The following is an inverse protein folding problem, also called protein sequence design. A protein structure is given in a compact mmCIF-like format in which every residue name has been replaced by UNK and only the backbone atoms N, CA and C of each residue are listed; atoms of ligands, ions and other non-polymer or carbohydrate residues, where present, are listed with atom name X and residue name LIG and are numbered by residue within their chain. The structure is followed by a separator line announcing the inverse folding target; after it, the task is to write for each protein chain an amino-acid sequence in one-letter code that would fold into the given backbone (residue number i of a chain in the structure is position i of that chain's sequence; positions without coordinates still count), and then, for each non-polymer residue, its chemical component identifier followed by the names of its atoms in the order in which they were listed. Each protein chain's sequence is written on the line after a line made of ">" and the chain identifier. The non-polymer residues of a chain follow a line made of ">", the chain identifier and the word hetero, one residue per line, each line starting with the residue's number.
data_IF_145313130197
#
_entry.id   IF_145313130197
#
_cell.length_a   1.000
_cell.length_b   1.000
_cell.length_c   1.000
_cell.angle_alpha   90.00
_cell.angle_beta   90.00
_cell.angle_gamma   90.00
#
_symmetry.space_group_name_H-M   'P 1'
#
loop_
_entity.id
_entity.type
_entity.pdbx_description
1 polymer ?
#
# COMPACT_ATOMS: atom_id res chain seq x y z
N UNK A 1 5.50 -1.42 19.62
CA UNK A 1 5.75 -2.68 19.91
C UNK A 1 7.00 -2.49 19.97
N UNK A 2 7.75 -3.09 21.22
CA UNK A 2 9.34 -2.82 21.80
C UNK A 2 9.91 -4.13 20.94
N UNK A 3 11.16 -3.73 20.93
CA UNK A 3 12.55 -4.50 20.41
C UNK A 3 13.86 -4.46 21.04
N UNK A 4 13.96 -5.24 21.67
CA UNK A 4 15.71 -4.88 22.57
C UNK A 4 16.38 -5.52 21.11
N UNK A 5 17.69 -4.52 21.66
CA UNK A 5 18.84 -4.69 20.15
C UNK A 5 20.21 -4.40 21.23
N UNK A 6 20.67 -5.31 21.60
CA UNK A 6 22.48 -6.04 21.52
C UNK A 6 23.50 -5.44 20.42
N UNK A 7 24.10 -4.73 21.05
CA UNK A 7 25.28 -4.16 19.88
C UNK A 7 27.15 -4.59 20.53
N UNK A 8 27.70 -5.44 20.17
CA UNK A 8 29.10 -6.08 20.22
C UNK A 8 29.86 -5.11 19.64
N UNK A 9 30.60 -3.86 20.74
CA UNK A 9 31.51 -3.28 19.82
C UNK A 9 33.02 -3.61 19.71
N UNK A 10 33.06 -4.96 20.12
CA UNK A 10 34.50 -5.85 20.02
C UNK A 10 34.22 -6.80 18.99
N UNK A 11 33.28 -6.62 17.81
CA UNK A 11 33.04 -7.06 16.58
C UNK A 11 32.50 -6.30 15.20
N UNK A 12 33.34 -6.72 14.39
CA UNK A 12 33.09 -5.78 13.36
C UNK A 12 31.64 -5.56 12.54
N UNK A 13 31.75 -4.69 12.65
CA UNK A 13 30.47 -3.48 12.06
C UNK A 13 30.09 -4.36 10.90
N UNK A 14 28.84 -5.19 10.80
CA UNK A 14 27.97 -5.62 9.69
C UNK A 14 28.27 -7.19 9.87
N UNK A 15 28.97 -8.02 10.68
CA UNK A 15 29.16 -9.10 11.47
C UNK A 15 28.11 -9.45 12.32
N UNK A 16 27.72 -11.00 11.45
CA UNK A 16 26.09 -11.66 12.03
C UNK A 16 26.58 -11.57 13.73
N UNK A 17 27.43 -11.50 14.41
CA UNK A 17 27.91 -10.76 15.70
C UNK A 17 27.68 -9.82 16.21
N UNK A 18 27.58 -8.72 15.53
CA UNK A 18 27.89 -7.53 15.69
C UNK A 18 26.08 -6.88 16.18
N UNK A 19 25.41 -7.61 16.21
CA UNK A 19 24.13 -6.79 16.23
C UNK A 19 22.88 -8.48 17.02
N UNK A 20 22.17 -8.32 18.07
CA UNK A 20 21.69 -9.03 18.17
C UNK A 20 20.22 -8.63 18.53
N UNK A 21 19.00 -8.77 17.98
CA UNK A 21 17.96 -8.06 17.91
C UNK A 21 17.10 -9.56 18.72
N UNK A 22 15.91 -9.21 20.18
CA UNK A 22 15.62 -10.10 20.83
C UNK A 22 14.07 -9.51 21.07
N UNK A 23 12.73 -10.03 20.66
CA UNK A 23 11.57 -9.86 20.80
C UNK A 23 11.07 -9.20 22.05
N UNK A 24 11.62 -9.88 23.18
CA UNK A 24 11.93 -9.83 25.25
C UNK A 24 12.49 -9.41 25.33
N UNK A 25 12.60 -8.99 26.87
CA UNK A 25 13.55 -9.02 27.52
C UNK A 25 14.16 -10.03 27.95
N UNK A 26 13.24 -11.24 28.51
CA UNK A 26 13.34 -12.37 29.12
C UNK A 26 14.25 -13.17 27.86
N UNK A 27 13.91 -13.20 26.81
CA UNK A 27 14.67 -13.97 25.73
C UNK A 27 16.34 -13.10 25.42
N UNK A 28 16.01 -12.12 25.93
CA UNK A 28 17.69 -11.20 25.64
C UNK A 28 18.42 -11.87 26.94
N UNK A 29 17.88 -11.71 28.28
CA UNK A 29 18.33 -12.29 29.45
C UNK A 29 18.41 -13.57 29.26
N UNK A 30 17.80 -14.52 29.19
CA UNK A 30 18.73 -15.81 28.83
C UNK A 30 19.78 -16.15 27.84
N UNK A 31 19.67 -15.05 26.53
CA UNK A 31 21.01 -15.46 25.75
C UNK A 31 22.08 -14.74 26.87
N UNK A 32 22.13 -13.72 27.00
CA UNK A 32 23.05 -13.25 28.14
C UNK A 32 23.81 -13.63 28.71
N UNK A 33 22.95 -14.68 29.86
CA UNK A 33 23.92 -15.93 30.76
C UNK A 33 24.42 -16.66 30.05
N UNK A 34 24.48 -17.16 28.49
CA UNK A 34 24.91 -18.02 27.94
C UNK A 34 26.55 -17.59 27.16
N UNK A 35 26.09 -16.82 26.43
CA UNK A 35 27.10 -15.49 25.55
C UNK A 35 27.71 -13.99 26.16
N UNK A 36 27.26 -13.45 27.20
CA UNK A 36 27.90 -12.24 27.46
C UNK A 36 26.97 -11.81 28.68
N UNK A 37 27.70 -12.26 30.06
CA UNK A 37 27.03 -12.29 31.08
C UNK A 37 26.85 -10.54 31.12
N UNK A 38 28.23 -9.88 31.16
CA UNK A 38 27.77 -8.07 31.12
C UNK A 38 27.31 -8.05 29.66
N UNK A 39 26.59 -8.20 29.15
CA UNK A 39 25.58 -7.44 27.97
C UNK A 39 24.47 -7.06 28.35
N UNK A 40 24.81 -5.81 27.95
CA UNK A 40 23.05 -4.89 27.76
C UNK A 40 22.32 -4.60 26.17
N UNK A 41 21.26 -5.14 26.62
CA UNK A 41 19.63 -4.86 25.48
C UNK A 41 19.54 -3.48 26.08
N UNK A 42 19.15 -2.54 24.61
CA UNK A 42 18.21 -1.39 24.92
C UNK A 42 17.30 -1.92 24.22
N UNK A 43 16.01 -1.28 25.01
CA UNK A 43 14.35 -1.09 24.50
C UNK A 43 14.09 -0.01 23.31
N UNK A 44 14.02 -0.61 22.09
CA UNK A 44 13.04 0.54 20.81
C UNK A 44 12.08 0.12 20.99
N UNK A 45 11.57 1.28 21.19
CA UNK A 45 9.93 1.30 20.46
C UNK A 45 9.91 1.47 18.61
N UNK A 46 9.59 0.65 18.80
CA UNK A 46 8.80 0.63 17.31
C UNK A 46 7.55 0.66 16.99
N UNK A 47 7.47 2.37 16.59
CA UNK A 47 6.03 3.09 16.03
C UNK A 47 5.81 3.04 14.86
N UNK A 48 4.73 2.43 14.48
CA UNK A 48 4.57 2.36 12.99
C UNK A 48 4.52 4.08 12.50
N UNK A 49 5.48 3.87 12.01
CA UNK A 49 6.12 5.55 11.70
C UNK A 49 4.46 6.20 10.49
N UNK A 50 4.04 7.19 11.04
CA UNK A 50 2.95 7.98 10.09
C UNK A 50 3.33 8.10 8.87
N UNK A 51 4.64 8.02 8.01
CA UNK A 51 4.68 7.34 6.76
C UNK A 51 4.12 6.14 6.28
N UNK A 52 4.37 4.99 6.95
CA UNK A 52 3.74 3.69 6.90
C UNK A 52 2.28 3.99 7.10
N UNK A 53 1.73 4.98 7.59
CA UNK A 53 0.69 5.19 7.97
C UNK A 53 -0.61 5.80 6.78
N UNK A 54 0.43 6.94 7.00
CA UNK A 54 -0.03 7.71 5.49
C UNK A 54 -0.06 6.76 3.99
N UNK A 55 1.08 6.46 3.31
CA UNK A 55 1.20 5.39 2.26
C UNK A 55 -0.35 4.40 2.60
N UNK A 56 -0.38 3.32 3.44
CA UNK A 56 -1.40 2.35 3.33
C UNK A 56 -2.71 3.48 3.51
N UNK A 57 -2.91 3.93 3.88
CA UNK A 57 -4.26 5.14 3.81
C UNK A 57 -4.61 5.45 2.19
N UNK A 58 -3.51 6.13 1.37
CA UNK A 58 -3.27 6.28 0.39
C UNK A 58 -3.74 5.48 -0.94
N UNK A 59 -2.66 3.94 -0.71
CA UNK A 59 -3.52 2.79 -1.27
C UNK A 59 -4.62 2.49 -0.82
N UNK A 60 -5.06 2.40 0.29
CA UNK A 60 -6.77 2.29 0.28
C UNK A 60 -7.40 3.33 -0.45
N UNK A 61 -7.42 4.39 -0.47
CA UNK A 61 -8.38 5.35 -1.40
C UNK A 61 -7.69 5.12 -2.73
N UNK A 62 -6.74 4.52 -3.27
CA UNK A 62 -6.45 3.90 -4.97
C UNK A 62 -7.74 2.82 -5.29
N UNK A 63 -7.63 1.72 -4.00
CA UNK A 63 -8.82 0.67 -3.94
C UNK A 63 -9.75 1.34 -4.03
N UNK A 64 -10.52 2.11 -3.31
CA UNK A 64 -12.09 3.07 -3.47
C UNK A 64 -12.15 3.58 -4.09
N UNK A 65 -11.29 3.97 -4.86
CA UNK A 65 -11.66 4.77 -6.14
C UNK A 65 -11.49 4.22 -7.36
N UNK A 66 -10.73 2.98 -7.54
CA UNK A 66 -10.98 1.96 -8.52
C UNK A 66 -12.26 1.53 -8.36
N UNK A 67 -12.90 1.09 -7.14
CA UNK A 67 -14.41 0.32 -7.23
C UNK A 67 -15.27 1.46 -7.35
N UNK A 68 -15.26 2.90 -7.40
CA UNK A 68 -16.11 3.96 -7.31
C UNK A 68 -16.08 3.82 -8.90
N UNK A 69 -14.99 3.84 -10.10
CA UNK A 69 -15.18 4.13 -11.23
C UNK A 69 -15.48 3.20 -12.19
N UNK A 70 -15.30 1.52 -11.32
CA UNK A 70 -15.74 0.64 -11.58
C UNK A 70 -17.64 0.61 -11.33
N UNK A 71 -18.21 1.08 -10.06
CA UNK A 71 -19.76 1.68 -10.44
C UNK A 71 -20.19 2.51 -10.87
N UNK A 72 -19.44 3.52 -11.14
CA UNK A 72 -20.14 4.62 -11.99
C UNK A 72 -19.83 4.35 -13.09
N UNK A 73 -19.17 3.38 -14.23
CA UNK A 73 -18.27 3.47 -15.22
C UNK A 73 -20.17 2.72 -15.68
N UNK A 74 -19.93 1.32 -14.52
CA UNK A 74 -21.46 0.40 -14.85
C UNK A 74 -22.61 1.03 -14.92
N UNK A 75 -23.26 2.41 -13.63
CA UNK A 75 -24.47 3.17 -13.70
C UNK A 75 -24.50 3.89 -15.62
N UNK A 76 -23.40 4.66 -15.76
CA UNK A 76 -23.22 4.85 -16.99
C UNK A 76 -23.98 4.54 -18.31
N UNK A 77 -23.10 2.89 -18.52
CA UNK A 77 -23.94 2.00 -19.30
C UNK A 77 -24.71 1.31 -19.00
N UNK A 78 -25.63 1.33 -17.82
CA UNK A 78 -26.54 1.33 -17.50
C UNK A 78 -27.72 2.36 -17.98
N UNK A 79 -27.72 3.41 -18.19
CA UNK A 79 -28.52 4.36 -18.49
C UNK A 79 -28.06 4.77 -20.22
N UNK A 80 -27.69 3.68 -21.20
CA UNK A 80 -27.55 3.95 -22.16
C UNK A 80 -26.02 4.99 -22.53
N UNK A 81 -25.42 5.10 -22.23
CA UNK A 81 -24.53 6.10 -22.35
C UNK A 81 -23.00 5.52 -22.78
N UNK A 82 -22.34 6.03 -23.12
CA UNK A 82 -20.74 5.79 -23.78
C UNK A 82 -19.88 5.44 -22.85
N UNK A 83 -19.05 4.85 -23.06
CA UNK A 83 -17.53 4.65 -21.72
C UNK A 83 -16.61 5.85 -23.14
N UNK A 84 -16.14 7.05 -22.11
CA UNK A 84 -15.29 7.85 -23.00
C UNK A 84 -13.95 7.33 -22.95
N UNK A 85 -13.50 6.63 -22.43
CA UNK A 85 -12.25 5.69 -22.81
C UNK A 85 -12.21 4.79 -23.69
N UNK A 86 -11.23 5.26 -24.54
CA UNK A 86 -11.02 4.71 -26.23
C UNK A 86 -10.38 3.15 -25.42
N UNK A 87 -9.65 2.96 -24.64
CA UNK A 87 -9.12 1.52 -23.99
C UNK A 87 -10.06 1.25 -23.62
N UNK A 88 -11.04 1.34 -22.39
CA UNK A 88 -12.16 0.90 -21.99
C UNK A 88 -13.32 0.43 -23.06
N UNK A 89 -13.59 0.86 -24.33
CA UNK A 89 -14.38 0.37 -25.12
C UNK A 89 -13.90 -0.40 -25.58
N UNK A 90 -12.36 -0.78 -26.24
CA UNK A 90 -12.00 -1.94 -27.02
C UNK A 90 -11.98 -3.51 -25.75
N UNK A 91 -11.78 -2.92 -24.64
CA UNK A 91 -11.80 -3.93 -23.74
C UNK A 91 -13.16 -4.56 -23.66
N UNK A 92 -14.52 -3.49 -23.40
CA UNK A 92 -15.79 -3.82 -23.52
C UNK A 92 -16.36 -4.70 -24.97
N UNK A 93 -15.75 -4.31 -26.17
CA UNK A 93 -15.79 -4.82 -27.17
C UNK A 93 -14.88 -6.93 -27.17
N UNK A 94 -14.07 -6.63 -26.95
CA UNK A 94 -12.92 -7.85 -26.68
C UNK A 94 -13.88 -8.79 -25.42
N UNK A 95 -13.98 -8.29 -24.30
CA UNK A 95 -14.41 -9.11 -23.49
C UNK A 95 -15.97 -8.85 -23.03
N UNK A 96 -16.94 -8.70 -23.91
CA UNK A 96 -18.38 -8.57 -23.11
C UNK A 96 -18.22 -7.59 -21.61
N UNK A 97 -19.46 -8.70 -20.97
CA UNK A 97 -19.80 -8.39 -19.86
C UNK A 97 -18.47 -8.71 -18.60
N UNK A 98 -17.09 -9.54 -19.21
CA UNK A 98 -15.96 -9.57 -18.15
C UNK A 98 -15.14 -8.43 -18.35
N UNK A 99 -15.50 -7.29 -19.13
CA UNK A 99 -14.65 -6.25 -19.14
C UNK A 99 -13.91 -5.25 -17.94
N UNK A 100 -15.07 -5.80 -16.61
CA UNK A 100 -14.89 -5.63 -15.25
C UNK A 100 -13.04 -5.82 -14.56
N UNK A 101 -13.27 -7.26 -15.60
CA UNK A 101 -11.77 -7.83 -14.91
C UNK A 101 -10.31 -7.11 -15.00
N UNK A 102 -9.88 -6.48 -15.96
CA UNK A 102 -9.12 -5.74 -16.46
C UNK A 102 -8.76 -4.49 -15.65
N UNK A 103 -10.07 -3.86 -15.23
CA UNK A 103 -10.32 -2.42 -14.91
C UNK A 103 -9.77 -2.99 -13.23
N UNK A 104 -10.00 -4.24 -12.51
CA UNK A 104 -9.94 -4.28 -11.20
C UNK A 104 -8.71 -5.20 -10.94
N UNK A 105 -8.15 -5.83 -12.44
CA UNK A 105 -6.50 -5.85 -12.44
C UNK A 105 -5.77 -5.14 -12.80
N UNK A 106 -5.80 -3.92 -13.16
CA UNK A 106 -5.40 -2.50 -13.20
C UNK A 106 -5.26 -1.75 -11.84
N UNK A 107 -5.76 -2.21 -10.94
CA UNK A 107 -6.15 -1.60 -9.65
C UNK A 107 -5.15 -1.80 -8.52
N UNK A 108 -5.49 -3.49 -8.80
CA UNK A 108 -4.80 -4.06 -8.06
C UNK A 108 -3.47 -3.92 -8.94
N UNK A 109 -2.52 -3.72 -9.95
CA UNK A 109 -1.02 -4.05 -10.21
C UNK A 109 -0.94 -2.25 -9.52
N UNK A 110 -1.91 -1.11 -9.79
CA UNK A 110 -1.48 0.12 -9.15
C UNK A 110 -0.92 0.23 -7.50
N UNK A 111 -1.67 -0.37 -7.11
CA UNK A 111 -1.32 -0.41 -5.78
C UNK A 111 -0.26 -1.22 -5.40
N UNK A 112 -0.08 -2.71 -6.24
CA UNK A 112 0.95 -2.81 -6.22
C UNK A 112 2.16 -2.15 -6.42
N UNK A 113 2.42 -1.46 -7.54
CA UNK A 113 3.57 -0.64 -8.01
C UNK A 113 3.50 0.90 -6.76
N UNK A 114 2.55 1.02 -6.48
CA UNK A 114 2.65 2.39 -5.26
C UNK A 114 2.93 1.62 -4.17
N UNK A 115 2.44 0.38 -3.96
CA UNK A 115 3.06 -0.53 -2.34
C UNK A 115 4.83 -0.32 -2.63
N UNK A 116 5.44 -0.41 -3.41
CA UNK A 116 6.98 -0.22 -3.78
C UNK A 116 7.75 1.42 -3.58
N UNK A 117 6.57 1.88 -3.67
CA UNK A 117 7.14 3.58 -3.67
C UNK A 117 7.61 3.72 -2.30
N UNK A 118 8.30 4.48 -2.07
CA UNK A 118 9.13 4.69 -0.61
C UNK A 118 8.65 6.02 -0.41
N UNK A 119 8.51 7.10 -1.30
CA UNK A 119 7.50 8.47 -1.20
C UNK A 119 5.91 8.43 -1.75
N UNK A 120 5.46 9.09 -0.28
CA UNK A 120 3.91 9.03 -0.12
C UNK A 120 3.54 10.31 -1.38
N UNK A 121 4.31 11.31 -1.34
CA UNK A 121 3.77 12.34 -2.36
C UNK A 121 3.36 11.57 -3.47
N UNK A 122 4.60 10.99 -4.25
CA UNK A 122 4.35 10.00 -5.61
C UNK A 122 3.09 9.59 -5.16
N UNK A 123 2.73 8.90 -3.78
CA UNK A 123 1.75 8.10 -3.94
C UNK A 123 0.33 9.04 -4.18
N UNK A 124 0.46 10.12 -3.59
CA UNK A 124 -0.48 11.68 -3.43
C UNK A 124 -0.98 11.60 -5.44
N UNK A 125 0.07 11.69 -6.28
CA UNK A 125 -0.32 11.92 -7.14
C UNK A 125 -1.03 11.34 -8.06
N UNK A 126 -0.54 10.15 -7.77
CA UNK A 126 -1.53 8.98 -8.40
C UNK A 126 -2.82 8.85 -8.20
N UNK A 127 -3.19 8.72 -6.50
CA UNK A 127 -4.29 9.21 -6.31
C UNK A 127 -5.31 10.22 -6.90
N UNK A 128 -4.62 11.69 -7.01
CA UNK A 128 -4.66 12.66 -7.52
C UNK A 128 -5.61 12.18 -8.72
N UNK A 129 -4.46 11.65 -9.66
CA UNK A 129 -4.92 11.49 -11.34
C UNK A 129 -6.38 10.37 -11.30
N UNK A 130 -6.05 8.80 -10.26
CA UNK A 130 -6.61 8.07 -10.22
C UNK A 130 -8.53 8.41 -9.86
N UNK A 131 -8.70 10.06 -9.26
CA UNK A 131 -10.24 10.59 -9.08
C UNK A 131 -10.42 11.09 -10.00
N UNK A 132 -9.70 11.61 -11.41
CA UNK A 132 -10.32 11.86 -12.16
C UNK A 132 -11.51 11.26 -13.08
N UNK A 133 -11.37 10.06 -13.21
CA UNK A 133 -12.26 9.20 -13.79
C UNK A 133 -13.89 9.31 -13.16
N UNK A 134 -13.22 9.28 -11.71
CA UNK A 134 -14.04 9.00 -10.86
C UNK A 134 -15.27 10.33 -10.74
N UNK A 135 -14.70 11.12 -10.98
CA UNK A 135 -15.14 12.86 -10.87
C UNK A 135 -16.15 12.78 -11.98
N UNK A 136 -15.20 12.74 -12.88
CA UNK A 136 -16.14 12.80 -14.38
C UNK A 136 -17.50 11.94 -14.82
N UNK A 137 -17.18 10.75 -14.35
CA UNK A 137 -18.17 10.28 -14.44
C UNK A 137 -19.39 10.09 -13.13
N UNK A 138 -19.35 10.89 -11.75
CA UNK A 138 -20.25 11.23 -11.11
C UNK A 138 -20.83 12.64 -11.57
N UNK A 139 -19.95 13.54 -12.43
CA UNK A 139 -20.83 14.76 -13.34
C UNK A 139 -21.84 14.34 -13.91
N UNK A 140 -21.32 13.45 -14.65
CA UNK A 140 -22.20 12.91 -16.05
C UNK A 140 -23.60 11.69 -15.35
N UNK A 141 -23.38 11.40 -14.42
CA UNK A 141 -24.48 10.89 -13.89
C UNK A 141 -25.60 11.39 -13.27
N UNK A 142 -25.00 12.85 -12.73
CA UNK A 142 -25.14 13.84 -12.14
C UNK A 142 -26.28 14.76 -12.66
N UNK A 143 -25.89 14.80 -14.23
CA UNK A 143 -26.52 15.70 -15.44
C UNK A 143 -27.37 14.92 -16.48
N UNK A 144 -27.25 13.76 -16.05
CA UNK A 144 -28.20 12.56 -16.49
C UNK A 144 -29.36 12.28 -15.85
N UNK A 145 -29.66 12.92 -14.34
CA UNK A 145 -30.94 12.99 -13.69
C UNK A 145 -31.66 13.82 -13.38
#
# INVERSE_FOLDING_TARGET
>A
MKVWIYTDTSKNVGGPLHLQVFATTETAQHWFKQNDPEGVAYAYEVTLGAHYLAKTLLVLVVLILGIADLFTTNTILNLGGGEANPFMHVAQRLLGSWWLIPKLAFTYLMMWLLWRSHNPYNIALVVAFCSTPVLNNLLIIASAQ
#
